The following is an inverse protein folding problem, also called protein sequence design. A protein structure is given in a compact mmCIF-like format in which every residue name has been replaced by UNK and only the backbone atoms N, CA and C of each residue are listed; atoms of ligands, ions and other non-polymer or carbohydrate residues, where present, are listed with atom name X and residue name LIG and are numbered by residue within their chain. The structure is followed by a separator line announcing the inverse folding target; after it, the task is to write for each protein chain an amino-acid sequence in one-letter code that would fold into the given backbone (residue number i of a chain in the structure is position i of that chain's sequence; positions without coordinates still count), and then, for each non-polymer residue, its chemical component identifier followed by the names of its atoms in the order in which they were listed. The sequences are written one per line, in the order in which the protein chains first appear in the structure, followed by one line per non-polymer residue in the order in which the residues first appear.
data_IF_066216121515
#
_entry.id   IF_066216121515
#
_cell.length_a   1.000
_cell.length_b   1.000
_cell.length_c   1.000
_cell.angle_alpha   90.00
_cell.angle_beta   90.00
_cell.angle_gamma   90.00
#
_symmetry.space_group_name_H-M   'P 1'
#
loop_
_entity.id
_entity.type
_entity.pdbx_description
1 polymer ?
#
# COMPACT_ATOMS: atom_id res chain seq x y z
N UNK A 1 -22.52 -10.94 9.57
CA UNK A 1 -21.23 -10.99 8.95
C UNK A 1 -20.97 -12.45 8.00
N UNK A 2 -20.31 -12.32 7.14
CA UNK A 2 -20.54 -13.77 6.64
C UNK A 2 -19.12 -14.48 6.82
N UNK A 3 -19.35 -16.03 7.66
CA UNK A 3 -18.53 -17.02 8.30
C UNK A 3 -17.43 -17.13 6.78
N UNK A 4 -16.19 -16.40 6.87
CA UNK A 4 -15.21 -16.77 5.86
C UNK A 4 -15.01 -18.02 6.22
N UNK A 5 -14.96 -19.07 5.02
CA UNK A 5 -14.35 -20.43 5.11
C UNK A 5 -13.51 -20.55 6.56
N UNK A 6 -13.03 -21.76 6.55
CA UNK A 6 -11.78 -22.32 7.86
C UNK A 6 -10.52 -21.36 7.66
N UNK A 7 -10.35 -20.82 6.10
CA UNK A 7 -8.71 -20.83 6.07
C UNK A 7 -8.99 -19.21 5.29
N UNK A 8 -9.80 -18.38 5.00
CA UNK A 8 -9.76 -16.99 4.33
C UNK A 8 -9.76 -15.78 5.20
N UNK A 9 -9.39 -15.19 4.44
CA UNK A 9 -8.99 -13.90 5.28
C UNK A 9 -8.80 -12.63 3.82
N UNK A 10 -8.81 -11.36 4.56
CA UNK A 10 -9.16 -10.03 3.87
C UNK A 10 -8.02 -9.29 3.65
N UNK A 11 -7.92 -8.68 2.64
CA UNK A 11 -6.46 -7.61 2.45
C UNK A 11 -7.44 -6.10 1.91
N UNK A 12 -7.19 -5.04 2.11
CA UNK A 12 -7.53 -4.08 0.91
C UNK A 12 -6.63 -3.88 0.02
N UNK A 13 -7.49 -3.59 -1.00
CA UNK A 13 -7.03 -3.12 -2.21
C UNK A 13 -6.72 -1.79 -2.03
N UNK A 14 -5.20 -0.85 -2.46
CA UNK A 14 -4.53 0.59 -1.92
C UNK A 14 -4.63 1.22 -3.44
N UNK A 15 -5.35 2.40 -3.41
CA UNK A 15 -4.71 3.40 -4.28
C UNK A 15 -3.93 3.81 -3.55
N UNK A 16 -2.82 4.80 -4.34
CA UNK A 16 -1.25 5.13 -3.82
C UNK A 16 -1.30 6.08 -4.95
N UNK A 17 -1.70 7.62 -4.65
CA UNK A 17 -1.84 8.92 -5.56
C UNK A 17 -0.16 9.69 -5.11
N UNK A 18 0.01 10.34 -6.48
CA UNK A 18 0.89 11.39 -5.76
C UNK A 18 0.25 12.93 -5.65
N UNK A 19 0.89 13.58 -4.56
CA UNK A 19 0.15 14.94 -4.02
C UNK A 19 1.18 15.95 -4.15
N UNK A 20 0.76 16.67 -5.50
CA UNK A 20 2.03 18.27 -5.29
C UNK A 20 1.04 19.59 -4.84
N UNK A 21 2.27 20.06 -3.89
CA UNK A 21 1.87 21.01 -3.66
C UNK A 21 1.21 22.30 -4.31
N UNK A 22 0.42 22.64 -4.16
CA UNK A 22 0.24 24.24 -5.55
C UNK A 22 1.00 24.97 -5.28
N UNK A 23 2.01 25.48 -6.50
CA UNK A 23 3.11 26.84 -6.75
C UNK A 23 4.10 26.00 -6.48
N UNK A 24 4.51 24.99 -6.32
CA UNK A 24 5.86 24.42 -5.67
C UNK A 24 6.51 23.25 -6.88
N UNK A 25 7.90 24.11 -6.93
CA UNK A 25 8.49 22.92 -7.72
C UNK A 25 9.02 21.70 -6.91
N UNK A 26 8.28 20.41 -8.17
CA UNK A 26 8.89 19.25 -7.62
C UNK A 26 9.94 18.91 -8.64
N UNK A 27 10.91 18.09 -7.32
CA UNK A 27 12.40 17.47 -7.74
C UNK A 27 12.23 16.35 -8.34
N UNK A 28 11.55 15.84 -7.76
CA UNK A 28 11.76 14.09 -8.32
C UNK A 28 10.77 14.21 -9.23
N UNK A 29 10.57 13.28 -9.90
CA UNK A 29 9.75 13.17 -11.38
C UNK A 29 8.40 13.15 -11.31
N UNK A 30 7.81 13.27 -9.97
CA UNK A 30 6.71 13.08 -9.73
C UNK A 30 5.42 14.14 -10.71
N UNK A 31 4.44 13.75 -10.62
CA UNK A 31 3.52 14.28 -11.48
C UNK A 31 2.20 14.55 -10.63
N UNK A 32 1.48 15.66 -10.85
CA UNK A 32 -0.03 15.46 -9.81
C UNK A 32 -0.68 14.50 -10.69
N UNK A 33 -1.43 13.62 -9.67
CA UNK A 33 -2.42 12.91 -10.48
C UNK A 33 -1.69 11.40 -10.78
N UNK A 34 -0.34 11.34 -11.04
CA UNK A 34 0.45 10.09 -11.00
C UNK A 34 -0.16 9.27 -9.83
N UNK A 35 -0.24 7.84 -10.14
CA UNK A 35 -0.40 6.83 -9.34
C UNK A 35 -0.48 5.56 -9.60
N UNK A 36 -0.80 4.44 -8.31
CA UNK A 36 -0.36 2.95 -8.68
C UNK A 36 -1.90 2.93 -7.76
N UNK A 37 -2.32 1.44 -8.42
CA UNK A 37 -3.02 0.65 -7.61
C UNK A 37 -2.34 -0.97 -7.82
N UNK A 38 -2.34 -1.24 -5.95
CA UNK A 38 -2.05 -2.54 -5.38
C UNK A 38 -3.19 -2.90 -5.58
N UNK A 39 -3.29 -4.40 -5.94
CA UNK A 39 -4.79 -5.21 -5.90
C UNK A 39 -4.21 -6.36 -5.92
N UNK A 40 -4.20 -6.82 -4.53
CA UNK A 40 -3.70 -7.64 -3.93
C UNK A 40 -2.21 -7.70 -3.29
N UNK A 41 -1.11 -8.34 -4.26
CA UNK A 41 -0.06 -8.18 -4.11
C UNK A 41 0.71 -7.72 -5.34
N UNK A 42 -0.16 -7.54 -6.26
CA UNK A 42 0.13 -6.97 -7.31
C UNK A 42 0.13 -5.34 -7.39
N UNK A 43 1.24 -5.20 -8.36
CA UNK A 43 1.07 -3.44 -8.27
C UNK A 43 0.92 -2.96 -9.88
N UNK A 44 -0.13 -2.33 -10.12
CA UNK A 44 -0.42 -1.94 -11.36
C UNK A 44 -0.51 -0.13 -11.92
N UNK A 45 -0.12 0.06 -12.81
CA UNK A 45 0.54 1.48 -13.44
C UNK A 45 -0.88 1.74 -14.32
N UNK A 46 -1.25 2.89 -14.61
CA UNK A 46 -1.95 3.45 -15.87
C UNK A 46 -0.79 2.77 -17.11
N UNK A 47 -1.58 3.02 -17.88
CA UNK A 47 -0.87 2.98 -19.45
C UNK A 47 -0.04 3.98 -19.76
N UNK A 48 1.07 3.42 -19.80
CA UNK A 48 2.49 4.60 -20.10
C UNK A 48 2.82 5.48 -19.28
N UNK A 49 2.49 5.30 -18.02
CA UNK A 49 2.79 6.00 -16.66
C UNK A 49 4.45 5.31 -16.12
N UNK A 50 5.07 6.20 -15.93
CA UNK A 50 6.08 6.04 -15.13
C UNK A 50 6.49 6.23 -13.54
N UNK A 51 6.46 6.23 -12.60
CA UNK A 51 7.01 6.42 -11.59
C UNK A 51 8.18 6.45 -11.01
N UNK A 52 8.75 7.08 -10.10
CA UNK A 52 10.08 7.39 -9.21
C UNK A 52 9.82 6.19 -8.83
N UNK A 53 11.47 5.85 -8.73
CA UNK A 53 11.63 4.28 -8.00
C UNK A 53 11.75 4.70 -6.48
N UNK A 54 12.53 6.12 -6.95
CA UNK A 54 12.10 6.59 -5.46
C UNK A 54 11.81 6.52 -4.28
N UNK A 55 10.37 7.11 -5.31
CA UNK A 55 9.42 7.84 -4.18
C UNK A 55 8.30 6.08 -4.33
N UNK A 56 8.65 5.65 -5.01
CA UNK A 56 8.52 3.72 -4.77
C UNK A 56 8.89 2.91 -3.28
N UNK A 57 10.23 3.72 -3.07
CA UNK A 57 11.38 3.24 -2.00
C UNK A 57 10.78 3.50 -1.12
N UNK A 58 9.84 4.75 -0.53
CA UNK A 58 9.72 5.35 0.66
C UNK A 58 8.38 4.97 1.03
N UNK A 59 7.37 4.48 0.16
CA UNK A 59 6.31 4.18 0.20
C UNK A 59 5.84 2.34 0.10
N UNK A 60 6.90 1.66 -0.40
CA UNK A 60 6.91 0.62 -0.41
C UNK A 60 6.54 -0.47 0.90
N UNK A 61 7.54 0.59 1.75
CA UNK A 61 7.99 -0.51 3.55
C UNK A 61 6.67 -0.44 4.17
N UNK A 62 5.27 0.40 3.39
CA UNK A 62 4.30 0.23 4.43
C UNK A 62 2.89 -0.13 3.78
N UNK A 63 3.02 -0.72 2.37
CA UNK A 63 1.73 -1.23 1.79
C UNK A 63 1.01 -2.25 2.36
N UNK A 64 1.71 -3.33 2.74
CA UNK A 64 1.66 -4.48 3.36
C UNK A 64 0.84 -4.23 4.83
N UNK A 65 1.44 -3.64 6.15
CA UNK A 65 0.13 -2.71 6.91
C UNK A 65 -0.54 -2.22 6.61
N UNK A 66 -0.74 -1.38 5.51
CA UNK A 66 -1.74 -0.53 5.17
C UNK A 66 -2.88 -1.26 4.43
N UNK A 67 -2.68 -2.57 4.02
CA UNK A 67 -3.65 -3.47 3.43
C UNK A 67 -4.56 -4.14 4.44
N UNK A 68 -4.00 -3.99 5.67
CA UNK A 68 -4.68 -5.38 6.46
C UNK A 68 -5.52 -3.91 7.76
N UNK A 69 -6.46 -4.30 8.29
CA UNK A 69 -6.78 -4.06 9.66
C UNK A 69 -5.70 -3.31 10.51
N UNK A 70 -5.61 -2.25 10.83
CA UNK A 70 -4.76 -1.54 11.99
C UNK A 70 -5.62 -1.43 13.26
N UNK A 71 -5.31 -1.14 14.17
CA UNK A 71 -5.55 -0.55 15.56
C UNK A 71 -5.91 0.72 15.46
N UNK A 72 -7.34 1.34 15.65
CA UNK A 72 -7.60 2.66 15.84
C UNK A 72 -6.74 3.73 15.88
N UNK A 73 -6.06 3.54 17.07
CA UNK A 73 -5.16 4.51 17.93
C UNK A 73 -3.90 4.49 17.70
N UNK A 74 -3.22 3.43 16.63
CA UNK A 74 -2.57 3.69 15.74
C UNK A 74 -2.19 4.32 14.78
N UNK A 75 -0.55 5.27 15.04
CA UNK A 75 -0.09 6.27 13.74
C UNK A 75 -0.66 5.35 12.25
N UNK A 76 -0.01 4.41 12.65
CA UNK A 76 -0.35 3.47 10.89
C UNK A 76 -1.79 3.34 10.66
N UNK A 77 -2.90 4.06 11.05
CA UNK A 77 -4.23 4.19 10.68
C UNK A 77 -4.38 5.64 10.20
N UNK A 78 -3.77 6.44 10.82
CA UNK A 78 -4.48 7.50 10.37
C UNK A 78 -3.57 8.26 9.49
N UNK A 79 -2.50 8.11 9.59
CA UNK A 79 -1.50 9.07 8.71
C UNK A 79 -1.51 7.73 7.51
N UNK A 80 -1.78 8.52 6.41
CA UNK A 80 -1.54 7.95 4.97
C UNK A 80 -0.71 8.75 4.06
N UNK A 81 -0.10 9.71 4.67
CA UNK A 81 0.69 10.35 3.70
C UNK A 81 2.18 9.96 3.76
N UNK A 82 2.94 9.83 2.51
CA UNK A 82 4.28 9.35 2.69
C UNK A 82 5.36 10.55 2.20
N UNK A 83 6.22 10.98 2.97
CA UNK A 83 6.55 12.45 2.05
C UNK A 83 7.60 11.73 1.08
N UNK A 84 8.34 12.52 0.24
CA UNK A 84 9.32 12.13 -1.02
C UNK A 84 10.46 11.96 0.05
N UNK A 85 11.48 10.87 -1.04
CA UNK A 85 12.39 10.62 -0.25
C UNK A 85 13.87 12.17 -0.23
N UNK A 86 13.55 12.76 -1.63
CA UNK A 86 14.26 14.26 -1.05
C UNK A 86 13.77 15.17 -0.07
N UNK A 87 14.41 15.38 0.56
CA UNK A 87 13.75 16.53 1.84
C UNK A 87 13.47 17.89 0.96
N UNK A 88 14.20 17.99 0.04
CA UNK A 88 13.68 19.38 -0.97
C UNK A 88 12.61 19.31 -2.19
N UNK A 89 11.98 17.95 -1.91
CA UNK A 89 11.16 17.81 -2.72
C UNK A 89 9.62 17.63 -2.32
N UNK A 90 8.43 18.56 -1.87
CA UNK A 90 7.60 18.79 -1.29
C UNK A 90 6.07 17.85 -1.99
N UNK A 91 6.63 16.99 -2.78
CA UNK A 91 5.50 16.12 -3.25
C UNK A 91 5.59 14.89 -2.28
N UNK A 92 4.44 14.48 -1.84
CA UNK A 92 3.82 13.24 -1.25
C UNK A 92 2.84 12.44 -2.15
N UNK A 93 3.03 10.91 -1.19
CA UNK A 93 2.31 9.89 -1.94
C UNK A 93 1.17 9.65 -1.01
N UNK A 94 -0.19 9.66 -1.54
CA UNK A 94 -1.26 8.92 -0.47
C UNK A 94 -1.58 7.98 -0.65
N UNK A 95 -2.06 6.86 0.63
CA UNK A 95 -2.36 5.95 0.37
C UNK A 95 -3.93 5.75 0.73
N UNK A 96 -5.21 5.43 -0.45
CA UNK A 96 -6.21 5.51 0.40
C UNK A 96 -6.78 3.63 0.15
N UNK A 97 -6.97 3.03 1.22
CA UNK A 97 -8.00 2.09 1.04
C UNK A 97 -9.00 1.63 0.17
N UNK A 98 -8.89 1.32 -0.72
CA UNK A 98 -10.39 0.57 -1.86
C UNK A 98 -11.20 -0.77 -1.50
N UNK A 99 -11.75 -1.18 -1.83
CA UNK A 99 -12.54 -2.64 -1.67
C UNK A 99 -12.03 -3.29 -0.82
N UNK A 100 -12.28 -4.38 -0.44
CA UNK A 100 -11.61 -5.70 0.41
C UNK A 100 -11.44 -6.66 -0.88
N UNK A 101 -10.18 -7.49 -0.57
CA UNK A 101 -10.16 -8.84 -1.64
C UNK A 101 -10.32 -10.12 -0.55
N UNK A 102 -10.46 -10.80 -0.77
CA UNK A 102 -11.10 -12.24 -0.25
C UNK A 102 -9.63 -12.93 -0.63
N UNK A 103 -9.19 -13.54 -0.31
CA UNK A 103 -7.87 -14.63 -0.12
C UNK A 103 -8.02 -16.03 0.57
N UNK A 104 -7.78 -17.09 0.46
CA UNK A 104 -7.67 -18.55 0.96
C UNK A 104 -5.88 -18.26 1.27
N UNK A 105 -6.23 -19.28 2.60
CA UNK A 105 -4.55 -19.29 2.82
C UNK A 105 -3.62 -20.23 2.26
N UNK A 106 -4.46 -21.21 2.15
CA UNK A 106 -3.84 -22.77 1.06
C UNK A 106 -3.20 -21.63 -0.62
N UNK A 107 -3.77 -20.80 -0.89
CA UNK A 107 -3.60 -20.23 -2.21
C UNK A 107 -2.16 -19.40 -2.31
N UNK A 108 -2.02 -19.20 -1.20
CA UNK A 108 -0.51 -18.01 -1.21
C UNK A 108 0.52 -18.08 0.14
N UNK A 109 0.40 -19.59 0.70
CA UNK A 109 1.68 -20.20 1.03
C UNK A 109 1.41 -21.45 1.27
N UNK A 110 2.51 -22.22 1.20
CA UNK A 110 2.96 -23.61 1.29
C UNK A 110 3.00 -24.17 2.88
N UNK A 111 3.30 -23.00 3.77
CA UNK A 111 2.76 -23.34 5.27
C UNK A 111 1.61 -23.83 5.58
N UNK A 112 1.11 -24.97 6.20
CA UNK A 112 -0.51 -25.30 6.10
C UNK A 112 -0.82 -24.51 8.36
N UNK A 113 -1.97 -24.05 8.11
CA UNK A 113 -2.40 -23.67 9.41
C UNK A 113 -2.46 -24.47 10.20
N UNK A 114 -1.81 -23.89 11.45
CA UNK A 114 -1.86 -24.47 13.01
C UNK A 114 -0.58 -24.69 13.31
N UNK A 115 0.51 -25.00 11.85
CA UNK A 115 1.82 -25.05 12.28
C UNK A 115 2.31 -23.78 13.02
N UNK A 116 2.52 -23.75 14.25
CA UNK A 116 3.53 -22.24 14.85
C UNK A 116 4.76 -23.20 14.31
N UNK A 117 5.43 -21.75 13.93
CA UNK A 117 7.06 -22.06 13.82
C UNK A 117 7.54 -21.60 14.83
N UNK A 118 7.93 -22.37 16.33
CA UNK A 118 8.40 -22.23 17.25
C UNK A 118 10.10 -21.85 17.08
N UNK A 119 10.36 -21.10 16.08
CA UNK A 119 11.17 -20.88 16.04
C UNK A 119 11.95 -19.56 16.06
N UNK A 120 12.42 -18.70 17.42
CA UNK A 120 13.51 -17.39 17.74
C UNK A 120 12.33 -16.59 18.58
#
# INVERSE_FOLDING_TARGET
MATLGSDAFELYDLRVEVICPPGRKICCGAKEGDHFELRGEMLYLPPGQGFSIYSLSAVLPLLAAKQRPTHPNDWMTTDCEIACPDPNCPSRLRITRMGKRIFSHGDVTAVPLGVLSDDE
#
